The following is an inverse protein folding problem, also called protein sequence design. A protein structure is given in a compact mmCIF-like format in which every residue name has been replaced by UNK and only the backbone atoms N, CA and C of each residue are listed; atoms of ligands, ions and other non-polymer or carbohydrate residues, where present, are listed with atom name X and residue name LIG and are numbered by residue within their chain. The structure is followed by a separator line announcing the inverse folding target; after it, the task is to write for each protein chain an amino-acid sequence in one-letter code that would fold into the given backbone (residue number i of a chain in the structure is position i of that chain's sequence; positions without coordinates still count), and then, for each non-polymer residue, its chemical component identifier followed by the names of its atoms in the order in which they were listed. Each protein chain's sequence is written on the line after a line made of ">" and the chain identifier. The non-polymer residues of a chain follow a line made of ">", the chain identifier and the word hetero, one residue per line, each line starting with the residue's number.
data_IF_724633098315
#
_entry.id   IF_724633098315
#
_cell.length_a   1.000
_cell.length_b   1.000
_cell.length_c   1.000
_cell.angle_alpha   90.00
_cell.angle_beta   90.00
_cell.angle_gamma   90.00
#
_symmetry.space_group_name_H-M   'P 1'
#
loop_
_entity.id
_entity.type
_entity.pdbx_description
1 polymer ?
#
# COMPACT_ATOMS: atom_id res chain seq x y z
N UNK A 1 17.98 -22.39 -1.34
CA UNK A 1 16.65 -21.32 -1.45
C UNK A 1 16.56 -20.84 -0.01
N UNK A 2 17.28 -19.55 0.54
CA UNK A 2 17.53 -19.37 2.04
C UNK A 2 16.05 -18.74 2.03
N UNK A 3 14.83 -19.59 3.00
CA UNK A 3 14.24 -18.70 3.23
C UNK A 3 14.99 -17.46 4.26
N UNK A 4 14.72 -16.62 4.03
CA UNK A 4 14.99 -15.50 4.87
C UNK A 4 13.60 -15.36 5.95
N UNK A 5 14.22 -15.65 7.24
CA UNK A 5 13.45 -15.33 8.64
C UNK A 5 12.31 -14.18 8.39
N UNK A 6 11.28 -14.09 8.23
CA UNK A 6 10.12 -13.61 8.45
C UNK A 6 10.70 -12.22 9.41
N UNK A 7 10.82 -11.12 9.22
CA UNK A 7 10.86 -10.12 9.95
C UNK A 7 10.12 -10.20 11.32
N UNK A 8 9.95 -9.88 12.80
CA UNK A 8 9.57 -10.14 13.31
C UNK A 8 8.01 -9.16 13.26
N UNK A 9 7.15 -9.96 13.53
CA UNK A 9 5.65 -9.76 13.00
C UNK A 9 5.49 -8.52 14.45
N UNK A 10 5.62 -7.31 13.63
CA UNK A 10 4.60 -6.11 14.03
C UNK A 10 3.38 -6.00 13.69
N UNK A 11 2.84 -7.06 13.56
CA UNK A 11 1.00 -7.11 13.47
C UNK A 11 0.89 -6.36 14.68
N UNK A 12 0.12 -4.70 14.75
CA UNK A 12 -0.19 -4.46 16.01
C UNK A 12 -1.37 -5.01 16.36
N UNK A 13 -1.94 -4.10 16.98
CA UNK A 13 -3.32 -4.21 17.17
C UNK A 13 -4.46 -4.73 16.26
N UNK A 14 -5.87 -5.60 16.89
CA UNK A 14 -6.62 -6.75 16.02
C UNK A 14 -6.70 -6.45 14.67
N UNK A 15 -6.86 -4.94 14.45
CA UNK A 15 -7.03 -4.78 13.13
C UNK A 15 -5.79 -4.42 12.01
N UNK A 16 -4.70 -5.25 12.57
CA UNK A 16 -3.16 -5.01 11.78
C UNK A 16 -3.97 -5.96 10.32
N UNK A 17 -3.40 -5.88 9.48
CA UNK A 17 -3.35 -6.78 8.17
C UNK A 17 -2.47 -7.15 7.36
N UNK A 18 -1.38 -8.00 7.24
CA UNK A 18 -0.27 -7.96 5.96
C UNK A 18 -0.42 -8.86 5.11
N UNK A 19 -0.12 -8.55 3.91
CA UNK A 19 -0.07 -9.37 2.44
C UNK A 19 1.51 -9.30 2.15
N UNK A 20 2.05 -10.47 2.12
CA UNK A 20 3.44 -10.63 1.45
C UNK A 20 3.01 -11.43 -0.37
N UNK A 21 3.83 -11.12 -1.26
CA UNK A 21 3.55 -11.60 -2.74
C UNK A 21 4.49 -10.90 -3.48
N UNK A 22 4.70 -11.82 -4.52
CA UNK A 22 5.45 -11.52 -5.95
C UNK A 22 5.21 -9.61 -6.08
N UNK A 23 6.27 -9.13 -6.57
CA UNK A 23 6.23 -7.57 -7.32
C UNK A 23 5.98 -7.56 -8.82
N UNK A 24 4.57 -8.09 -8.94
CA UNK A 24 4.25 -8.44 -9.81
C UNK A 24 2.35 -8.32 -10.07
N UNK A 25 2.08 -7.45 -11.48
CA UNK A 25 0.87 -6.82 -11.73
C UNK A 25 -0.11 -8.22 -11.82
N UNK A 26 -0.14 -9.31 -11.86
CA UNK A 26 -0.96 -10.18 -11.47
C UNK A 26 -1.48 -10.66 -10.49
N UNK A 27 -0.95 -9.75 -9.60
CA UNK A 27 -1.21 -9.85 -8.23
C UNK A 27 -2.45 -8.71 -8.01
N UNK A 28 -2.04 -7.41 -8.33
CA UNK A 28 -2.93 -6.72 -7.80
C UNK A 28 -4.64 -6.64 -7.73
N UNK A 29 -5.50 -7.90 -8.70
CA UNK A 29 -6.66 -8.36 -8.23
C UNK A 29 -6.86 -8.88 -6.59
N UNK A 30 -5.76 -9.20 -5.88
CA UNK A 30 -5.55 -9.64 -5.08
C UNK A 30 -5.78 -8.67 -3.68
N UNK A 31 -5.18 -7.65 -3.98
CA UNK A 31 -4.98 -6.62 -3.02
C UNK A 31 -6.09 -5.34 -3.23
N UNK A 32 -6.01 -5.80 -4.26
CA UNK A 32 -7.93 -5.20 -4.50
C UNK A 32 -8.85 -5.64 -3.74
N UNK A 33 -9.04 -7.40 -3.98
CA UNK A 33 -9.80 -7.47 -3.11
C UNK A 33 -10.04 -7.53 -1.91
N UNK A 34 -8.63 -7.27 -1.22
CA UNK A 34 -8.28 -7.33 0.27
C UNK A 34 -8.44 -5.75 0.74
N UNK A 35 -8.29 -4.79 0.10
CA UNK A 35 -8.85 -3.59 0.49
C UNK A 35 -10.13 -3.08 0.46
N UNK A 36 -10.38 -4.04 -0.25
CA UNK A 36 -12.16 -3.81 -0.75
C UNK A 36 -12.95 -4.40 0.86
N UNK A 37 -12.78 -5.67 1.21
CA UNK A 37 -12.95 -6.32 2.07
C UNK A 37 -12.79 -5.84 3.82
N UNK A 38 -11.69 -5.01 3.60
CA UNK A 38 -11.31 -4.44 4.93
C UNK A 38 -12.01 -3.19 4.76
N UNK A 39 -12.42 -2.14 4.16
CA UNK A 39 -12.61 -0.78 3.82
C UNK A 39 -14.57 -1.17 4.25
N UNK A 40 -15.01 -2.27 3.66
CA UNK A 40 -16.90 -3.00 3.89
C UNK A 40 -16.36 -3.21 5.22
N UNK A 41 -15.85 -4.27 5.41
CA UNK A 41 -15.86 -4.15 7.38
C UNK A 41 -15.92 -2.96 8.49
N UNK A 42 -14.85 -1.78 8.07
CA UNK A 42 -14.66 -0.49 8.23
C UNK A 42 -15.78 0.56 8.46
N UNK A 43 -16.87 -0.30 7.77
CA UNK A 43 -18.51 0.75 7.26
C UNK A 43 -17.82 1.43 5.94
N UNK A 44 -17.15 2.16 5.44
CA UNK A 44 -17.17 2.98 3.95
C UNK A 44 -18.17 3.06 3.16
N UNK A 45 -18.34 3.90 2.99
CA UNK A 45 -19.00 3.71 1.78
C UNK A 45 -18.89 3.24 0.44
N UNK A 46 -19.50 3.29 -0.62
CA UNK A 46 -18.91 2.64 -1.68
C UNK A 46 -18.07 3.75 -3.01
N UNK A 47 -18.24 4.94 -2.83
CA UNK A 47 -17.36 5.65 -3.56
C UNK A 47 -16.30 5.96 -2.55
N UNK A 48 -16.13 6.08 -1.64
CA UNK A 48 -14.37 6.03 -0.24
C UNK A 48 -14.05 3.99 -0.87
N UNK A 49 -14.94 3.70 -0.95
CA UNK A 49 -13.98 2.03 -1.45
C UNK A 49 -13.49 2.54 -2.96
N UNK A 50 -14.09 2.78 -3.50
CA UNK A 50 -13.61 2.89 -4.95
C UNK A 50 -12.47 3.10 -5.02
N UNK A 51 -12.58 4.65 -4.88
CA UNK A 51 -11.51 5.28 -4.95
C UNK A 51 -10.17 4.40 -3.42
N UNK A 52 -10.41 4.07 -2.69
CA UNK A 52 -9.15 3.55 -2.02
C UNK A 52 -8.68 1.90 -2.82
N UNK A 53 -10.10 1.44 -3.53
CA UNK A 53 -9.21 0.22 -4.39
C UNK A 53 -8.25 1.19 -5.83
N UNK A 54 -8.94 1.96 -5.92
CA UNK A 54 -8.02 2.48 -7.26
C UNK A 54 -6.54 2.99 -6.45
N UNK A 55 -6.26 4.09 -5.65
CA UNK A 55 -5.13 4.45 -4.65
C UNK A 55 -4.25 3.21 -4.30
N UNK A 56 -4.88 1.90 -3.79
CA UNK A 56 -3.98 1.02 -3.83
C UNK A 56 -3.67 0.50 -5.07
N UNK A 57 -3.86 0.44 -6.17
CA UNK A 57 -4.05 -0.06 -7.16
C UNK A 57 -2.67 0.67 -7.90
N UNK A 58 -2.44 2.30 -7.51
CA UNK A 58 -2.19 3.17 -8.29
C UNK A 58 -0.82 3.17 -7.35
N UNK A 59 -0.72 3.12 -6.07
CA UNK A 59 0.81 2.75 -5.43
C UNK A 59 1.46 1.54 -5.15
N UNK A 60 0.18 0.22 -5.57
CA UNK A 60 0.82 -1.05 -5.67
C UNK A 60 2.07 -0.98 -7.15
N UNK A 61 1.36 -0.64 -7.99
CA UNK A 61 1.75 -0.53 -9.78
C UNK A 61 3.18 0.80 -9.48
N UNK A 62 3.25 1.43 -8.84
CA UNK A 62 4.27 2.52 -8.80
C UNK A 62 5.29 1.42 -7.95
N UNK A 63 4.93 0.69 -7.12
CA UNK A 63 5.77 0.14 -6.27
C UNK A 63 6.81 -1.21 -7.17
N UNK A 64 5.80 -1.46 -7.62
CA UNK A 64 5.93 -2.38 -8.62
C UNK A 64 6.81 -2.34 -10.00
N UNK A 65 6.78 -1.52 -10.55
CA UNK A 65 7.67 -1.16 -11.04
C UNK A 65 9.58 -0.19 -10.67
N UNK A 66 9.71 -0.28 -9.57
CA UNK A 66 11.11 -0.19 -9.05
C UNK A 66 11.14 -1.23 -8.12
N UNK A 67 10.44 -2.23 -8.38
CA UNK A 67 11.14 -3.71 -7.65
C UNK A 67 11.76 -4.52 -8.14
N UNK A 68 12.90 -4.49 -7.67
CA UNK A 68 14.20 -5.94 -7.73
C UNK A 68 13.10 -6.87 -8.48
N UNK A 69 13.59 -7.25 -9.69
CA UNK A 69 13.12 -8.72 -10.55
C UNK A 69 13.00 -9.66 -9.55
N UNK A 70 11.75 -10.19 -9.50
CA UNK A 70 11.66 -11.20 -8.61
C UNK A 70 11.31 -11.33 -6.79
N UNK A 71 11.30 -10.26 -6.60
CA UNK A 71 11.53 -9.68 -5.01
C UNK A 71 10.03 -10.06 -4.29
N UNK A 72 9.54 -9.45 -3.57
CA UNK A 72 8.07 -9.41 -3.25
C UNK A 72 8.07 -8.39 -3.16
N UNK A 73 6.58 -7.91 -2.90
CA UNK A 73 6.20 -6.50 -2.34
C UNK A 73 5.43 -6.78 -0.47
N UNK A 74 5.57 -6.30 0.04
CA UNK A 74 4.53 -6.32 1.35
C UNK A 74 3.20 -5.27 1.49
N UNK A 75 2.37 -5.52 1.20
CA UNK A 75 1.49 -4.73 1.66
C UNK A 75 0.79 -4.46 3.14
N UNK A 76 0.61 -3.87 3.91
CA UNK A 76 0.53 -3.80 5.00
C UNK A 76 -1.33 -2.35 5.04
N UNK A 77 -2.63 -2.70 5.68
CA UNK A 77 -3.37 -2.18 5.90
C UNK A 77 -3.38 -2.24 7.59
N UNK A 78 -3.95 -1.11 8.11
CA UNK A 78 -4.26 -0.61 9.65
C UNK A 78 -5.53 0.10 9.06
N UNK A 79 -6.19 -0.02 10.28
CA UNK A 79 -7.44 0.56 10.18
C UNK A 79 -8.14 1.19 11.61
N UNK A 80 -7.86 2.20 12.27
CA UNK A 80 -8.48 3.29 13.62
C UNK A 80 -9.63 3.40 13.23
N UNK A 81 -10.29 3.65 14.17
CA UNK A 81 -11.61 4.65 14.07
C UNK A 81 -12.49 5.19 13.12
N UNK A 82 -11.51 6.33 12.23
CA UNK A 82 -12.40 6.77 10.89
C UNK A 82 -11.49 6.75 9.84
N UNK A 83 -10.45 6.04 9.85
CA UNK A 83 -9.15 6.04 9.25
C UNK A 83 -8.44 4.86 8.56
N UNK A 84 -8.01 4.79 7.53
CA UNK A 84 -7.48 3.25 6.81
C UNK A 84 -6.49 3.93 6.04
N UNK A 85 -5.14 3.02 6.23
CA UNK A 85 -4.05 3.42 5.86
C UNK A 85 -3.90 2.06 5.68
N UNK A 86 -3.00 2.23 3.99
CA UNK A 86 -2.42 1.13 3.75
C UNK A 86 -0.94 1.60 3.25
N UNK A 87 0.28 0.83 3.67
CA UNK A 87 1.60 0.70 3.12
C UNK A 87 2.18 -0.06 2.57
N UNK A 88 2.30 -0.11 1.41
CA UNK A 88 3.47 -0.67 0.41
C UNK A 88 5.01 -0.74 0.49
N UNK A 89 5.49 -1.75 0.60
CA UNK A 89 7.08 -2.28 0.18
C UNK A 89 7.80 -3.09 -0.83
N UNK A 90 8.72 -2.48 -1.39
CA UNK A 90 9.17 -3.54 -2.12
C UNK A 90 10.81 -3.63 -2.27
N UNK A 91 11.70 -3.96 -2.71
CA UNK A 91 13.26 -4.13 -2.28
C UNK A 91 13.25 -3.78 -4.16
N UNK A 92 14.31 -2.20 -3.90
CA UNK A 92 14.89 -1.88 -5.06
C UNK A 92 16.38 -1.90 -4.85
N UNK A 93 16.85 -1.71 -6.07
CA UNK A 93 17.94 -1.28 -6.73
C UNK A 93 18.73 0.00 -6.42
N UNK A 94 17.59 0.97 -6.36
CA UNK A 94 18.09 2.63 -5.97
C UNK A 94 17.04 2.70 -4.98
N UNK A 95 17.26 4.39 -4.86
CA UNK A 95 16.36 5.02 -3.74
C UNK A 95 15.62 5.98 -4.74
N UNK A 96 14.89 5.54 -6.03
CA UNK A 96 13.87 6.44 -6.74
C UNK A 96 12.53 6.11 -6.20
N UNK A 97 11.71 7.09 -5.52
CA UNK A 97 10.50 6.78 -5.57
C UNK A 97 9.36 7.69 -6.63
N UNK A 98 8.29 7.41 -6.46
CA UNK A 98 7.48 7.71 -7.37
C UNK A 98 7.74 9.23 -7.06
N UNK A 99 7.70 10.11 -8.64
CA UNK A 99 7.76 11.68 -9.17
C UNK A 99 6.44 12.32 -8.94
N UNK A 100 6.63 12.90 -7.72
CA UNK A 100 5.32 13.84 -7.41
C UNK A 100 4.42 14.66 -8.30
N UNK A 101 5.41 14.71 -9.49
CA UNK A 101 4.20 15.58 -10.54
C UNK A 101 4.00 14.49 -11.47
N UNK A 102 4.83 13.46 -11.32
CA UNK A 102 3.71 12.34 -12.32
C UNK A 102 2.05 12.54 -12.33
N UNK A 103 1.34 12.10 -13.42
CA UNK A 103 0.49 11.34 -13.59
C UNK A 103 -0.19 10.51 -12.17
N UNK A 104 0.51 9.48 -12.46
CA UNK A 104 0.13 8.36 -11.62
C UNK A 104 0.25 9.05 -9.96
N UNK A 105 1.07 9.69 -9.61
CA UNK A 105 0.89 10.30 -8.57
C UNK A 105 -0.29 11.68 -8.08
N UNK A 106 -0.57 12.42 -8.95
CA UNK A 106 -1.80 12.87 -9.00
C UNK A 106 -2.94 12.34 -9.03
N UNK A 107 -2.86 10.95 -9.57
CA UNK A 107 -4.29 10.34 -9.45
C UNK A 107 -3.72 9.61 -7.96
N UNK A 108 -3.10 9.41 -7.41
CA UNK A 108 -3.01 8.60 -6.16
C UNK A 108 -3.62 10.13 -5.20
N UNK A 109 -2.78 11.45 -4.79
CA UNK A 109 -3.16 12.55 -4.03
C UNK A 109 -4.94 12.87 -4.50
N UNK A 110 -5.71 12.30 -5.16
CA UNK A 110 -6.91 13.12 -5.72
C UNK A 110 -7.55 11.76 -4.90
N UNK A 111 -7.54 10.68 -4.98
CA UNK A 111 -7.93 9.44 -4.56
C UNK A 111 -8.00 9.43 -3.07
N UNK A 112 -6.71 9.58 -2.35
CA UNK A 112 -6.39 9.29 -0.64
C UNK A 112 -6.09 10.88 -0.17
N UNK A 113 -6.61 10.83 0.89
CA UNK A 113 -6.72 12.04 1.68
C UNK A 113 -4.91 12.69 1.92
N UNK A 114 -4.09 11.25 2.68
CA UNK A 114 -2.45 11.32 2.49
C UNK A 114 -2.14 10.31 1.42
N UNK A 115 -1.01 10.66 1.27
CA UNK A 115 0.13 10.02 -0.06
C UNK A 115 1.17 10.44 0.25
N UNK A 116 2.58 9.75 1.00
CA UNK A 116 3.56 9.69 0.52
C UNK A 116 4.58 8.60 0.35
N UNK A 117 6.00 9.00 -0.33
CA UNK A 117 6.84 7.91 -0.48
C UNK A 117 7.93 8.23 0.00
N UNK A 118 8.63 7.24 0.36
CA UNK A 118 10.16 7.36 1.01
C UNK A 118 11.15 6.04 0.38
N UNK A 119 12.51 6.20 0.40
CA UNK A 119 13.34 4.89 0.21
C UNK A 119 14.28 4.81 1.54
N UNK A 120 14.59 3.58 1.86
CA UNK A 120 15.54 3.97 2.96
C UNK A 120 16.01 2.48 3.02
N UNK A 121 17.58 2.43 3.32
CA UNK A 121 18.78 1.24 2.97
C UNK A 121 18.49 0.09 3.69
N UNK A 122 18.51 -0.93 3.10
CA UNK A 122 18.27 -2.35 3.94
C UNK A 122 19.47 -3.29 3.84
N UNK A 123 20.73 -2.27 4.63
CA UNK A 123 21.78 -3.25 4.15
C UNK A 123 22.45 -3.25 3.22
N UNK A 124 22.17 -3.89 2.24
CA UNK A 124 23.07 -4.06 0.86
C UNK A 124 21.74 -3.61 -0.58
N UNK A 125 20.66 -3.26 0.10
CA UNK A 125 19.91 -2.73 -0.91
C UNK A 125 19.70 -1.72 -0.75
N UNK A 126 17.80 -1.35 -1.59
CA UNK A 126 17.02 0.04 -0.76
C UNK A 126 15.28 -0.76 -0.29
N UNK A 127 14.76 0.07 0.04
CA UNK A 127 13.28 -0.48 0.48
C UNK A 127 12.53 1.02 0.03
N UNK A 128 11.83 0.91 -1.10
CA UNK A 128 11.15 1.80 -1.75
C UNK A 128 9.37 1.44 -0.79
N UNK A 129 9.01 2.89 -0.34
CA UNK A 129 7.66 2.38 0.16
C UNK A 129 6.92 3.50 -0.36
N UNK A 130 5.43 3.27 -0.33
CA UNK A 130 4.19 4.19 -0.63
C UNK A 130 3.46 3.94 0.63
N UNK A 131 3.05 4.45 1.70
CA UNK A 131 2.11 4.90 2.21
C UNK A 131 0.56 6.02 1.71
N UNK A 132 -0.30 5.65 1.98
CA UNK A 132 -1.42 6.39 1.67
C UNK A 132 -2.74 6.24 2.75
N UNK A 133 -3.70 7.40 3.25
CA UNK A 133 -4.51 6.72 3.89
C UNK A 133 -5.81 7.52 3.54
N UNK A 134 -7.16 6.60 4.29
CA UNK A 134 -8.25 7.52 3.79
C UNK A 134 -9.46 7.00 4.64
N UNK A 135 -9.58 8.55 5.01
CA UNK A 135 -10.89 8.70 5.94
C UNK A 135 -12.03 8.44 5.32
N UNK A 136 -12.59 7.73 6.54
CA UNK A 136 -14.39 7.74 6.17
C UNK A 136 -14.81 9.31 6.29
N UNK A 137 -15.73 8.97 5.54
CA UNK A 137 -16.61 10.75 5.25
C UNK A 137 -17.30 11.12 6.39
N UNK A 138 -17.02 11.93 6.75
CA UNK A 138 -18.45 12.26 7.94
C UNK A 138 -19.20 12.29 7.81
N UNK A 139 -20.58 11.30 8.92
CA UNK A 139 -21.96 11.29 8.75
C UNK A 139 -22.63 12.97 9.02
N UNK A 140 -23.04 13.47 8.00
CA UNK A 140 -23.94 14.71 8.33
C UNK A 140 -24.85 14.21 9.05
N UNK A 141 -24.93 15.01 10.43
CA UNK A 141 -25.70 14.78 11.34
C UNK A 141 -27.07 15.60 10.83
#
# INVERSE_FOLDING_TARGET
>A
MIEKDPPPSDLGDRNDIEIRLGADLAHLPIIRGVASNIAMRADFDLDTIADLRLAVDEACSELITRATTGSSMRCRFTFDDDQLRFHGAVLSADRAVPDTGSFGWKVLTTLADEATSWAEADGTGHVVHIALAKRRPAVDA
#
